data_IF_819241532194
#
_entry.id   IF_819241532194
#
_cell.length_a   1.000
_cell.length_b   1.000
_cell.length_c   1.000
_cell.angle_alpha   90.00
_cell.angle_beta   90.00
_cell.angle_gamma   90.00
#
_symmetry.space_group_name_H-M   'P 1'
#
loop_
_entity.id
_entity.type
_entity.pdbx_description
1 polymer ?
#
# COMPACT_ATOMS: atom_id res chain seq x y z
N UNK A 1 6.79 -7.09 1.11
CA UNK A 1 6.92 -6.01 0.34
C UNK A 1 6.76 -6.72 -1.15
N UNK A 2 6.36 -5.81 -2.10
CA UNK A 2 5.83 -5.93 -3.38
C UNK A 2 6.80 -5.52 -4.29
N UNK A 3 7.33 -6.15 -5.39
CA UNK A 3 8.34 -5.86 -6.09
C UNK A 3 8.16 -5.22 -7.37
N UNK A 4 6.83 -6.11 -7.70
CA UNK A 4 6.17 -5.06 -9.03
C UNK A 4 4.89 -4.37 -8.65
N UNK A 5 4.68 -2.76 -9.00
CA UNK A 5 2.83 -2.12 -8.41
C UNK A 5 2.12 -2.85 -8.79
N UNK A 6 2.41 -3.88 -10.07
CA UNK A 6 0.71 -4.61 -10.77
C UNK A 6 0.14 -5.79 -10.16
N UNK A 7 1.30 -5.97 -9.13
CA UNK A 7 1.19 -7.60 -8.04
C UNK A 7 0.29 -6.91 -6.86
N UNK A 8 0.17 -5.53 -6.72
CA UNK A 8 -0.49 -4.92 -5.35
C UNK A 8 -2.56 -5.54 -6.14
N UNK A 9 -2.52 -4.89 -6.89
CA UNK A 9 -4.45 -4.72 -7.14
C UNK A 9 -4.94 -6.60 -6.83
N UNK A 10 -3.92 -7.45 -7.03
CA UNK A 10 -4.56 -8.88 -7.21
C UNK A 10 -4.30 -9.25 -5.79
N UNK A 11 -3.32 -8.97 -4.76
CA UNK A 11 -3.02 -8.99 -3.45
C UNK A 11 -4.28 -8.81 -2.83
N UNK A 12 -4.72 -7.33 -3.10
CA UNK A 12 -5.36 -6.67 -2.02
C UNK A 12 -6.76 -7.38 -2.01
N UNK A 13 -7.13 -7.66 -3.72
CA UNK A 13 -8.71 -8.60 -3.92
C UNK A 13 -8.20 -9.64 -3.14
N UNK A 14 -7.13 -10.51 -2.90
CA UNK A 14 -7.06 -12.08 -2.20
C UNK A 14 -7.10 -11.60 -0.76
N UNK A 15 -6.78 -10.26 -0.55
CA UNK A 15 -7.26 -9.86 1.33
C UNK A 15 -8.32 -9.54 2.31
N UNK A 16 -9.09 -8.75 0.52
CA UNK A 16 -10.93 -8.59 0.97
C UNK A 16 -11.48 -10.56 0.96
N UNK A 17 -11.44 -10.99 -0.10
CA UNK A 17 -11.84 -12.31 -0.08
C UNK A 17 -11.41 -13.56 1.31
N UNK A 18 -10.31 -12.71 1.87
CA UNK A 18 -10.13 -13.50 3.16
C UNK A 18 -10.57 -12.45 4.40
N UNK A 19 -11.37 -12.03 4.33
CA UNK A 19 -11.73 -11.07 5.31
C UNK A 19 -10.83 -10.18 6.11
N UNK A 20 -9.43 -10.01 5.65
CA UNK A 20 -8.95 -9.59 6.06
C UNK A 20 -8.29 -7.77 5.30
N UNK A 21 -8.87 -7.09 5.56
CA UNK A 21 -9.31 -5.60 5.03
C UNK A 21 -8.65 -4.71 5.97
N UNK A 22 -7.40 -5.03 5.71
CA UNK A 22 -6.03 -4.29 6.14
C UNK A 22 -4.67 -5.09 5.15
N UNK A 23 -3.84 -4.38 4.86
CA UNK A 23 -2.39 -4.28 5.23
C UNK A 23 -1.48 -3.87 5.26
N UNK A 24 -0.08 -3.17 5.03
CA UNK A 24 1.05 -2.56 5.11
C UNK A 24 1.89 -2.98 4.06
N UNK A 25 1.89 -1.43 3.16
CA UNK A 25 3.05 -1.65 2.08
C UNK A 25 4.18 -1.33 2.37
N UNK A 26 5.62 -2.05 2.35
CA UNK A 26 6.44 -1.38 2.97
C UNK A 26 7.88 -0.58 1.65
N UNK A 27 8.11 0.11 2.12
CA UNK A 27 9.17 1.25 1.42
C UNK A 27 10.19 1.05 1.02
N UNK A 28 10.67 -0.80 0.95
CA UNK A 28 11.96 -1.36 0.58
C UNK A 28 12.16 -1.54 -1.00
N UNK A 29 10.63 -1.43 -1.80
CA UNK A 29 11.16 -1.38 -3.05
C UNK A 29 10.67 -0.16 -3.75
N UNK A 30 11.13 -0.22 -4.88
CA UNK A 30 10.20 1.33 -5.82
C UNK A 30 9.04 0.72 -5.82
N UNK A 31 8.31 -0.33 -6.24
CA UNK A 31 6.57 -0.09 -5.87
C UNK A 31 6.22 0.10 -4.96
N UNK A 32 6.69 0.57 -3.60
CA UNK A 32 5.98 0.80 -2.64
C UNK A 32 4.77 1.97 -2.78
N UNK A 33 5.15 3.18 -3.77
CA UNK A 33 4.14 4.33 -3.74
C UNK A 33 2.56 4.19 -4.83
N UNK A 34 3.50 3.14 -5.82
CA UNK A 34 2.64 2.92 -6.98
C UNK A 34 1.30 2.15 -6.01
N UNK A 35 1.80 1.32 -5.09
CA UNK A 35 1.33 -0.08 -4.68
C UNK A 35 0.22 0.79 -3.83
N UNK A 36 0.54 1.29 -3.06
CA UNK A 36 -0.30 2.36 -2.05
C UNK A 36 -1.05 2.78 -2.67
N UNK A 37 -1.03 3.69 -4.06
CA UNK A 37 -2.25 4.61 -4.73
C UNK A 37 -2.91 3.79 -4.89
N UNK A 38 -2.74 2.39 -5.88
CA UNK A 38 -3.17 1.46 -6.50
C UNK A 38 -4.74 1.08 -5.50
N UNK A 39 -4.26 0.40 -5.00
CA UNK A 39 -4.91 -0.13 -3.83
C UNK A 39 -5.59 0.61 -3.24
N UNK A 40 -5.52 1.85 -2.21
CA UNK A 40 -6.54 2.62 -1.84
C UNK A 40 -7.31 3.13 -2.92
N UNK A 41 -7.19 3.54 -4.52
CA UNK A 41 -8.34 3.73 -5.17
C UNK A 41 -9.10 2.82 -5.68
N UNK A 42 -8.17 1.50 -6.18
CA UNK A 42 -9.26 0.67 -6.40
C UNK A 42 -9.88 -0.63 -5.19
N UNK A 43 -9.53 -0.64 -3.83
CA UNK A 43 -10.39 -0.93 -3.26
C UNK A 43 -10.32 0.01 -2.22
N UNK A 44 -11.58 0.79 -1.76
CA UNK A 44 -11.51 2.02 -0.71
C UNK A 44 -11.92 1.35 0.67
N UNK A 45 -12.14 0.01 0.58
CA UNK A 45 -12.68 -0.99 1.68
C UNK A 45 -11.46 -1.22 2.44
N UNK A 46 -10.15 -1.66 1.66
CA UNK A 46 -9.06 -1.93 2.54
C UNK A 46 -8.15 -1.42 3.28
N UNK A 47 -7.98 -1.21 4.27
CA UNK A 47 -7.47 0.13 5.16
C UNK A 47 -5.56 -0.36 4.64
N UNK A 48 -4.77 0.57 4.35
CA UNK A 48 -3.84 0.69 3.64
C UNK A 48 -3.09 1.25 4.06
N UNK A 49 -1.90 0.64 4.85
CA UNK A 49 -0.96 1.81 5.44
C UNK A 49 0.72 1.72 5.07
N UNK A 50 1.77 2.12 5.39
CA UNK A 50 2.49 2.28 5.03
C UNK A 50 4.18 1.83 6.02
N UNK A 51 4.56 0.71 6.12
CA UNK A 51 5.85 0.36 6.78
C UNK A 51 7.07 0.91 6.25
N UNK A 52 8.13 0.07 6.71
CA UNK A 52 9.70 0.89 6.72
C UNK A 52 9.60 2.29 5.80
N UNK A 53 9.31 2.97 6.96
CA UNK A 53 9.54 4.60 6.11
C UNK A 53 10.29 5.25 7.10
N UNK A 54 11.65 5.57 6.70
CA UNK A 54 12.48 6.13 6.94
C UNK A 54 13.00 7.40 7.10
N UNK A 55 12.48 7.84 5.94
CA UNK A 55 12.79 9.74 5.37
C UNK A 55 11.04 10.43 5.79
N UNK A 56 11.34 11.54 5.97
CA UNK A 56 10.44 12.35 5.78
C UNK A 56 9.55 12.64 4.24
N UNK A 57 10.81 12.37 3.11
CA UNK A 57 10.22 11.95 2.09
C UNK A 57 9.12 11.04 1.37
N UNK A 58 10.02 10.16 2.28
CA UNK A 58 8.99 8.80 2.01
C UNK A 58 7.67 8.93 3.23
N UNK A 59 7.52 9.36 4.10
CA UNK A 59 6.54 9.64 4.90
C UNK A 59 5.34 10.35 3.71
N UNK A 60 5.66 11.72 3.38
CA UNK A 60 4.87 12.40 2.32
C UNK A 60 4.44 11.71 1.34
N UNK A 61 5.43 10.51 0.27
CA UNK A 61 4.53 10.15 -0.66
C UNK A 61 3.46 9.44 -0.34
N UNK A 62 3.81 8.36 0.76
CA UNK A 62 2.93 7.32 1.57
C UNK A 62 1.90 8.19 1.76
N UNK A 63 1.17 9.74 2.80
CA UNK A 63 0.60 10.33 2.62
C UNK A 63 -0.09 10.55 1.35
N UNK A 64 0.93 11.28 0.47
CA UNK A 64 -0.03 11.72 -0.50
C UNK A 64 -0.56 10.53 -1.61
N UNK A 65 0.17 9.03 -1.54
CA UNK A 65 -0.44 8.38 -2.11
C UNK A 65 -2.15 6.92 -1.66
N UNK A 66 -1.98 7.47 -0.52
CA UNK A 66 -3.32 7.57 0.13
C UNK A 66 -3.04 6.42 1.40
N UNK A 67 -2.44 6.14 1.53
CA UNK A 67 -2.06 5.49 3.40
C UNK A 67 -2.50 6.28 4.43
N UNK A 68 -3.20 5.38 5.02
CA UNK A 68 -4.13 6.08 6.32
C UNK A 68 -2.95 5.73 7.61
N UNK A 69 -2.28 4.65 7.64
CA UNK A 69 -1.05 5.02 9.03
C UNK A 69 0.16 4.72 7.76
N UNK A 70 1.56 4.93 8.94
CA UNK A 70 2.96 4.73 8.95
C UNK A 70 3.55 3.99 9.62
#
# INVERSE_FOLDING_TARGET
KIEKAKDALPLGKALIDGDLPITEITFRTSAAEESIKTLTREIPELLVGAGTVLTVEQVKKAVSAGAKFI
#
